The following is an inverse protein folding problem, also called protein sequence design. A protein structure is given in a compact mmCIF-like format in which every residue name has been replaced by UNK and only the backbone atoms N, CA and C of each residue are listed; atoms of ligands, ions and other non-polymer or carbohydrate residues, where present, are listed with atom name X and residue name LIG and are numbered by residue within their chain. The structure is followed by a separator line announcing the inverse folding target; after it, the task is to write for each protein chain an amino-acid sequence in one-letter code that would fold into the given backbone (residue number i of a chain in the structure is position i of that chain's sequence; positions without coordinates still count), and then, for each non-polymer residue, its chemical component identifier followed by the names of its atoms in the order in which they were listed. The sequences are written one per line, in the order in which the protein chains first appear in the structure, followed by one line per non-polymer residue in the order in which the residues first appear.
data_IF_975317380013
#
_entry.id   IF_975317380013
#
_cell.length_a   1.000
_cell.length_b   1.000
_cell.length_c   1.000
_cell.angle_alpha   90.00
_cell.angle_beta   90.00
_cell.angle_gamma   90.00
#
_symmetry.space_group_name_H-M   'P 1'
#
loop_
_entity.id
_entity.type
_entity.pdbx_description
1 polymer ?
#
# COMPACT_ATOMS: atom_id res chain seq x y z
N UNK A 1 19.57 13.16 -6.72
CA UNK A 1 18.28 13.10 -7.87
C UNK A 1 19.07 14.14 -9.17
N UNK A 2 18.75 13.38 -10.28
CA UNK A 2 19.38 13.67 -11.44
C UNK A 2 18.57 14.81 -12.13
N UNK A 3 19.45 15.89 -12.92
CA UNK A 3 18.50 16.83 -13.13
C UNK A 3 18.85 16.86 -14.71
N UNK A 4 17.64 17.11 -15.51
CA UNK A 4 17.68 16.98 -16.90
C UNK A 4 17.67 18.14 -17.58
N UNK A 5 18.41 18.52 -18.36
CA UNK A 5 17.87 19.90 -18.85
C UNK A 5 18.28 20.52 -20.54
N UNK A 6 17.19 20.26 -21.48
CA UNK A 6 16.86 20.46 -22.94
C UNK A 6 18.26 21.85 -23.09
N UNK A 7 18.64 21.81 -24.09
CA UNK A 7 19.28 23.33 -25.42
C UNK A 7 18.05 24.21 -24.91
N UNK A 8 18.57 24.90 -24.89
CA UNK A 8 17.91 26.17 -25.14
C UNK A 8 17.39 26.44 -26.90
N UNK A 9 18.26 26.09 -28.21
CA UNK A 9 17.87 26.10 -29.62
C UNK A 9 16.87 24.72 -30.08
N UNK A 10 17.21 23.66 -28.91
CA UNK A 10 16.13 22.45 -29.15
C UNK A 10 14.61 23.36 -28.74
N UNK A 11 14.44 24.03 -27.71
CA UNK A 11 13.08 24.37 -27.50
C UNK A 11 12.83 25.33 -28.48
N UNK A 12 13.75 26.54 -28.58
CA UNK A 12 13.31 26.94 -29.59
C UNK A 12 12.45 27.05 -30.58
N UNK A 13 13.20 26.02 -31.48
CA UNK A 13 12.04 25.07 -32.60
C UNK A 13 11.03 24.51 -32.18
N UNK A 14 10.59 24.10 -31.02
CA UNK A 14 10.32 22.99 -30.10
C UNK A 14 8.67 23.51 -30.76
N UNK A 15 7.45 22.96 -31.76
CA UNK A 15 6.15 23.19 -31.17
C UNK A 15 5.31 23.39 -29.98
N UNK A 16 6.27 22.34 -28.99
CA UNK A 16 5.37 22.24 -27.80
C UNK A 16 5.66 22.89 -26.78
N UNK A 17 6.97 23.65 -27.10
CA UNK A 17 7.80 24.33 -25.94
C UNK A 17 6.47 25.62 -24.77
N UNK A 18 5.20 26.07 -25.83
CA UNK A 18 4.73 26.79 -25.08
C UNK A 18 3.96 25.92 -24.20
N UNK A 19 3.20 24.66 -24.36
CA UNK A 19 2.82 23.90 -23.40
C UNK A 19 3.95 23.24 -22.35
N UNK A 20 4.94 22.82 -22.49
CA UNK A 20 6.00 21.96 -21.75
C UNK A 20 6.73 22.90 -21.04
N UNK A 21 7.33 23.71 -21.37
CA UNK A 21 7.84 25.10 -20.59
C UNK A 21 7.69 26.32 -20.87
N UNK A 22 6.18 26.73 -20.16
CA UNK A 22 5.85 28.40 -21.16
C UNK A 22 6.40 29.42 -20.40
N UNK A 23 6.71 29.39 -19.26
CA UNK A 23 7.56 30.03 -17.92
C UNK A 23 9.49 29.93 -18.33
N UNK A 24 9.71 29.26 -19.07
CA UNK A 24 11.43 28.46 -18.99
C UNK A 24 11.81 28.70 -20.08
N UNK A 25 13.08 29.73 -20.80
CA UNK A 25 13.60 29.39 -21.56
C UNK A 25 13.76 27.85 -22.55
N UNK A 26 14.30 27.07 -21.77
CA UNK A 26 14.36 25.65 -21.68
C UNK A 26 13.80 24.72 -21.15
N UNK A 27 12.85 23.58 -21.61
CA UNK A 27 12.91 22.34 -20.32
C UNK A 27 13.73 21.78 -19.16
N UNK A 28 13.58 22.36 -17.86
CA UNK A 28 14.04 20.95 -16.87
C UNK A 28 13.61 20.65 -16.06
N UNK A 29 14.03 19.28 -16.13
CA UNK A 29 13.01 17.85 -15.30
C UNK A 29 13.71 17.23 -13.90
N UNK A 30 13.22 17.63 -12.71
CA UNK A 30 13.80 16.76 -12.05
C UNK A 30 13.76 15.17 -11.75
N UNK A 31 14.33 14.42 -11.98
CA UNK A 31 14.20 12.65 -11.67
C UNK A 31 14.92 12.33 -10.22
N UNK A 32 14.20 11.63 -9.73
CA UNK A 32 14.66 10.67 -8.43
C UNK A 32 16.24 9.88 -9.01
N UNK A 33 17.06 9.77 -8.67
CA UNK A 33 17.48 8.29 -8.61
C UNK A 33 17.40 6.71 -8.83
N UNK A 34 16.11 7.04 -7.75
CA UNK A 34 15.66 5.32 -8.07
C UNK A 34 13.97 5.81 -8.80
N UNK A 35 14.22 6.62 -9.92
CA UNK A 35 12.83 7.10 -10.65
C UNK A 35 12.69 5.27 -11.27
N UNK A 36 13.61 4.49 -11.49
CA UNK A 36 13.14 3.47 -12.11
C UNK A 36 12.96 2.16 -11.33
N UNK A 37 12.74 2.04 -9.84
CA UNK A 37 11.77 1.95 -9.18
C UNK A 37 10.43 2.74 -8.81
N UNK A 38 10.33 4.09 -9.05
CA UNK A 38 9.03 4.45 -9.20
C UNK A 38 8.19 4.32 -10.56
N UNK A 39 9.47 3.80 -11.59
CA UNK A 39 8.37 3.68 -12.93
C UNK A 39 7.94 2.10 -12.97
N UNK A 40 8.91 1.16 -12.49
CA UNK A 40 8.13 0.15 -12.16
C UNK A 40 7.02 -0.18 -10.99
N UNK A 41 7.18 0.62 -9.77
CA UNK A 41 5.75 0.31 -9.17
C UNK A 41 4.66 1.17 -9.49
N UNK A 42 4.37 2.62 -10.49
CA UNK A 42 4.17 2.88 -11.62
C UNK A 42 2.85 1.69 -12.58
N UNK A 43 3.81 0.89 -13.15
CA UNK A 43 3.90 0.27 -13.67
C UNK A 43 2.73 -0.83 -13.25
N UNK A 44 3.21 -1.55 -12.30
CA UNK A 44 2.42 -2.81 -11.57
C UNK A 44 0.96 -2.06 -11.35
N UNK A 45 1.17 -0.65 -10.42
CA UNK A 45 -0.19 -0.05 -10.19
C UNK A 45 -1.25 -0.06 -11.08
N UNK A 46 -0.93 -0.21 -12.63
CA UNK A 46 -1.89 0.09 -13.45
C UNK A 46 -2.85 -1.38 -13.40
N UNK A 47 -1.81 -2.36 -13.20
CA UNK A 47 -2.34 -3.95 -13.79
C UNK A 47 -3.39 -4.11 -12.93
N UNK A 48 -4.68 -4.96 -13.42
CA UNK A 48 -5.76 -5.75 -13.20
C UNK A 48 -5.44 -6.66 -11.33
N UNK A 49 -4.39 -7.24 -11.46
CA UNK A 49 -3.88 -8.16 -10.93
C UNK A 49 -3.31 -7.54 -9.19
N UNK A 50 -2.89 -6.34 -9.98
CA UNK A 50 -2.35 -5.37 -8.66
C UNK A 50 -4.02 -4.46 -7.74
N UNK A 51 -4.81 -4.44 -8.67
CA UNK A 51 -6.16 -4.13 -8.04
C UNK A 51 -6.97 -5.09 -7.53
N UNK A 52 -6.71 -6.46 -7.59
CA UNK A 52 -6.99 -7.79 -7.06
C UNK A 52 -6.44 -7.78 -5.48
N UNK A 53 -4.95 -7.75 -5.77
CA UNK A 53 -4.17 -7.70 -4.82
C UNK A 53 -4.72 -6.80 -3.70
N UNK A 54 -4.67 -5.52 -3.70
CA UNK A 54 -4.99 -4.60 -3.40
C UNK A 54 -6.46 -4.68 -2.36
N UNK A 55 -7.37 -5.29 -2.84
CA UNK A 55 -8.65 -5.80 -2.10
C UNK A 55 -8.29 -6.80 -1.18
N UNK A 56 -7.88 -7.43 -1.61
CA UNK A 56 -7.01 -9.07 -0.52
C UNK A 56 -6.50 -7.96 0.53
N UNK A 57 -5.62 -7.05 0.60
CA UNK A 57 -4.94 -6.52 1.09
C UNK A 57 -5.31 -5.91 2.09
N UNK A 58 -6.59 -5.58 2.05
CA UNK A 58 -7.82 -4.38 2.91
C UNK A 58 -8.11 -5.63 3.75
N UNK A 59 -8.48 -7.02 2.99
CA UNK A 59 -9.36 -7.87 4.33
C UNK A 59 -8.57 -8.06 5.23
N UNK A 60 -7.37 -8.16 5.22
CA UNK A 60 -6.06 -8.55 6.40
C UNK A 60 -5.41 -7.34 6.92
N UNK A 61 -5.20 -6.34 6.22
CA UNK A 61 -5.14 -5.31 7.16
C UNK A 61 -6.38 -4.70 8.21
N UNK A 62 -7.36 -4.61 7.80
CA UNK A 62 -8.36 -4.83 8.22
C UNK A 62 -8.75 -5.37 9.79
N UNK A 63 -8.17 -6.66 9.40
CA UNK A 63 -8.64 -7.81 10.68
C UNK A 63 -7.30 -7.33 11.67
N UNK A 64 -5.62 -6.93 11.53
CA UNK A 64 -4.93 -6.33 12.02
C UNK A 64 -5.41 -4.80 12.76
N UNK A 65 -6.01 -4.47 11.99
CA UNK A 65 -6.63 -3.11 12.76
C UNK A 65 -7.88 -2.99 14.38
N UNK A 66 -8.41 -4.03 13.53
CA UNK A 66 -9.72 -4.83 14.82
C UNK A 66 -8.52 -5.55 15.70
N UNK A 67 -8.05 -5.90 15.64
CA UNK A 67 -6.91 -6.73 16.79
C UNK A 67 -6.59 -5.54 17.64
N UNK A 68 -5.98 -4.42 17.09
CA UNK A 68 -5.63 -3.29 17.47
C UNK A 68 -6.50 -2.61 18.61
N UNK A 69 -7.56 -2.34 17.65
CA UNK A 69 -8.24 -1.49 18.26
C UNK A 69 -9.30 -2.22 18.89
N UNK A 70 -10.15 -3.18 18.61
CA UNK A 70 -11.51 -3.91 19.54
C UNK A 70 -10.63 -4.91 20.34
N UNK A 71 -9.63 -5.40 20.42
CA UNK A 71 -9.10 -6.77 21.02
C UNK A 71 -7.85 -6.25 22.38
N UNK A 72 -7.80 -5.01 22.20
CA UNK A 72 -6.26 -3.72 22.72
C UNK A 72 -5.36 -4.46 22.74
N UNK A 73 -4.70 -5.10 21.34
CA UNK A 73 -3.56 -5.94 20.86
C UNK A 73 -2.37 -4.72 20.95
N UNK A 74 -2.45 -3.77 21.79
CA UNK A 74 -1.12 -2.78 21.60
C UNK A 74 0.45 -3.11 21.88
N UNK A 75 0.23 -3.92 23.07
CA UNK A 75 1.70 -4.52 23.54
C UNK A 75 1.61 -5.67 23.98
N UNK A 76 2.60 -6.43 23.31
CA UNK A 76 2.86 -7.24 23.81
C UNK A 76 3.29 -8.00 25.20
N UNK A 77 3.16 -8.79 25.87
CA UNK A 77 3.26 -9.09 27.43
C UNK A 77 4.46 -10.24 27.54
N UNK A 78 4.74 -10.96 26.38
CA UNK A 78 5.89 -11.82 26.71
C UNK A 78 7.24 -11.04 25.88
N UNK A 79 8.40 -11.55 26.18
CA UNK A 79 9.52 -10.91 25.29
C UNK A 79 9.85 -12.11 24.47
N UNK A 80 10.67 -11.31 23.65
CA UNK A 80 11.58 -11.92 22.57
C UNK A 80 10.56 -12.43 21.39
N UNK A 81 11.12 -12.92 20.21
CA UNK A 81 10.53 -13.39 18.77
C UNK A 81 9.38 -14.39 19.43
N UNK A 82 9.80 -15.40 19.78
CA UNK A 82 9.06 -16.47 20.40
C UNK A 82 7.62 -16.25 20.81
N UNK A 83 7.77 -15.51 22.13
CA UNK A 83 6.86 -14.81 22.77
C UNK A 83 5.79 -13.76 21.79
N UNK A 84 6.23 -12.54 20.97
CA UNK A 84 5.39 -12.25 20.43
C UNK A 84 4.94 -13.35 19.00
N UNK A 85 5.48 -14.39 18.50
CA UNK A 85 4.62 -14.94 17.75
C UNK A 85 3.46 -15.54 18.45
N UNK A 86 4.06 -16.35 19.64
CA UNK A 86 2.80 -16.79 20.41
C UNK A 86 1.46 -16.30 20.34
N UNK A 87 1.89 -14.55 21.04
CA UNK A 87 0.83 -14.14 21.26
C UNK A 87 -0.20 -13.59 20.08
N UNK A 88 0.33 -13.17 18.95
CA UNK A 88 0.11 -13.19 17.54
C UNK A 88 -0.72 -14.06 17.28
N UNK A 89 -0.23 -15.12 17.15
CA UNK A 89 -0.82 -16.80 16.77
C UNK A 89 -2.83 -16.87 17.81
N UNK A 90 -2.41 -16.71 19.06
CA UNK A 90 -3.60 -16.94 19.99
C UNK A 90 -4.73 -15.76 19.12
N UNK A 91 -4.24 -14.50 19.25
CA UNK A 91 -4.88 -13.30 18.92
C UNK A 91 -5.66 -13.61 17.56
N UNK A 92 -4.54 -13.73 16.48
CA UNK A 92 -5.14 -14.07 15.52
C UNK A 92 -5.95 -15.26 15.10
N UNK A 93 -6.03 -16.62 16.39
CA UNK A 93 -6.94 -17.62 16.27
C UNK A 93 -8.01 -17.17 16.85
N UNK A 94 -8.22 -16.24 17.90
CA UNK A 94 -9.35 -16.19 18.84
C UNK A 94 -10.23 -15.11 17.68
N UNK A 95 -9.63 -13.81 16.94
CA UNK A 95 -10.41 -13.25 15.56
C UNK A 95 -10.95 -14.06 14.53
N UNK A 96 -10.38 -15.09 14.39
CA UNK A 96 -10.48 -16.25 13.35
C UNK A 96 -11.87 -16.74 13.46
N UNK A 97 -11.99 -17.54 15.12
CA UNK A 97 -13.00 -18.01 15.91
C UNK A 97 -14.33 -16.97 15.58
N UNK A 98 -14.13 -15.76 16.25
CA UNK A 98 -15.20 -14.65 16.23
C UNK A 98 -15.62 -14.60 14.57
N UNK A 99 -14.67 -14.77 13.46
CA UNK A 99 -15.69 -14.87 12.14
C UNK A 99 -16.05 -15.74 11.70
N UNK A 100 -15.71 -17.15 12.06
CA UNK A 100 -16.33 -18.30 11.80
C UNK A 100 -18.40 -18.55 12.86
N UNK A 101 -17.91 -17.84 14.37
CA UNK A 101 -19.10 -17.51 14.75
C UNK A 101 -20.36 -16.99 13.91
N UNK A 102 -20.13 -15.85 13.00
CA UNK A 102 -20.30 -14.96 12.26
C UNK A 102 -21.32 -15.57 11.35
N UNK A 103 -20.26 -16.48 10.64
CA UNK A 103 -20.97 -17.67 9.24
C UNK A 103 -21.70 -18.78 9.49
N UNK A 104 -21.57 -19.30 11.05
CA UNK A 104 -22.55 -20.56 11.23
C UNK A 104 -23.83 -19.78 11.08
N UNK A 105 -24.59 -20.58 11.15
CA UNK A 105 -26.40 -19.83 11.05
C UNK A 105 -26.63 -20.45 12.94
N UNK A 106 -27.40 -19.31 13.17
CA UNK A 106 -27.91 -19.25 14.36
C UNK A 106 -28.39 -20.82 15.09
N UNK A 107 -28.02 -20.96 16.33
CA UNK A 107 -28.52 -22.33 16.34
C UNK A 107 -30.02 -22.73 16.43
N UNK A 108 -30.32 -23.67 16.04
CA UNK A 108 -31.66 -23.71 16.12
C UNK A 108 -32.24 -24.01 16.95
N UNK A 109 -32.51 -22.64 18.40
CA UNK A 109 -33.11 -23.42 19.42
C UNK A 109 -34.37 -24.20 19.55
N UNK A 110 -34.43 -25.69 19.83
CA UNK A 110 -34.90 -26.58 20.24
C UNK A 110 -35.67 -26.11 21.25
N UNK A 111 -37.23 -25.48 21.24
CA UNK A 111 -37.93 -25.62 22.03
C UNK A 111 -38.28 -26.77 22.87
#
# INVERSE_FOLDING_TARGET
MLRYRASKADCDTCALKTRCCPKEPARKILRSTFETSSDRARAIDRTADYAVSCRLRKKVEMLFAHLKRILGLSRLRLRGPNGARDEINLAATAQNLRKLAKLLPAPEVAC
#
